data_IF_731743260827
#
_entry.id   IF_731743260827
#
_cell.length_a   1.000
_cell.length_b   1.000
_cell.length_c   1.000
_cell.angle_alpha   90.00
_cell.angle_beta   90.00
_cell.angle_gamma   90.00
#
_symmetry.space_group_name_H-M   'P 1'
#
loop_
_entity.id
_entity.type
_entity.pdbx_description
1 polymer ?
#
# COMPACT_ATOMS: atom_id res chain seq x y z
N UNK A 1 -19.99 -5.67 23.92
CA UNK A 1 -17.96 -6.24 23.88
C UNK A 1 -18.09 -5.15 22.18
N UNK A 2 -16.55 -4.71 22.27
CA UNK A 2 -15.78 -3.97 22.13
C UNK A 2 -15.92 -3.50 20.80
N UNK A 3 -16.46 -2.96 19.84
CA UNK A 3 -16.49 -2.90 18.61
C UNK A 3 -15.10 -2.20 18.02
N UNK A 4 -14.25 -3.53 17.06
CA UNK A 4 -13.57 -3.47 16.81
C UNK A 4 -12.97 -2.17 15.56
N UNK A 5 -11.72 -1.72 15.41
CA UNK A 5 -12.10 -0.11 14.80
C UNK A 5 -10.51 -0.75 13.75
N UNK A 6 -11.06 -0.89 12.18
CA UNK A 6 -9.48 -1.13 11.70
C UNK A 6 -9.23 0.67 11.49
N UNK A 7 -8.14 1.32 11.38
CA UNK A 7 -7.86 2.08 10.62
C UNK A 7 -6.39 2.07 9.62
N UNK A 8 -6.98 3.02 8.60
CA UNK A 8 -5.61 3.22 7.81
C UNK A 8 -4.73 4.90 7.85
N UNK A 9 -4.04 3.93 8.65
CA UNK A 9 -2.98 5.21 9.55
C UNK A 9 -2.03 5.42 8.36
N UNK A 10 -2.04 5.34 7.17
CA UNK A 10 -1.18 5.60 6.08
C UNK A 10 -2.11 6.64 5.42
N UNK A 11 -2.90 6.13 5.09
CA UNK A 11 -4.16 7.12 4.42
C UNK A 11 -4.10 8.75 5.42
N UNK A 12 -4.38 8.49 6.64
CA UNK A 12 -4.59 9.47 7.76
C UNK A 12 -3.41 10.26 7.55
N UNK A 13 -1.83 9.58 7.64
CA UNK A 13 -0.80 10.64 7.75
C UNK A 13 -0.21 11.28 6.26
N UNK A 14 -0.73 10.63 5.24
CA UNK A 14 -1.09 11.27 3.63
C UNK A 14 -2.10 12.35 3.30
N UNK A 15 -3.13 13.10 4.51
CA UNK A 15 -4.08 13.43 4.19
C UNK A 15 -3.78 14.81 5.20
N UNK A 16 -3.60 14.57 6.16
CA UNK A 16 -2.88 14.97 7.08
C UNK A 16 -1.62 15.73 7.24
N UNK A 17 -1.22 17.01 7.34
CA UNK A 17 0.09 17.38 7.78
C UNK A 17 0.47 17.80 9.27
N UNK A 18 1.41 17.65 9.89
CA UNK A 18 1.94 18.38 10.62
C UNK A 18 1.88 19.45 11.23
N UNK A 19 2.00 20.62 9.84
CA UNK A 19 1.07 21.99 9.91
C UNK A 19 -0.05 21.56 10.68
N UNK A 20 -0.73 21.12 9.83
CA UNK A 20 -2.67 21.22 9.97
C UNK A 20 -2.82 20.99 11.38
N UNK A 21 -2.14 19.68 12.00
CA UNK A 21 -2.10 19.45 13.51
C UNK A 21 -1.97 20.37 14.38
N UNK A 22 -0.48 21.18 14.11
CA UNK A 22 0.10 22.01 15.23
C UNK A 22 -0.94 23.36 15.10
N UNK A 23 -1.74 23.75 13.78
CA UNK A 23 -2.30 24.96 13.77
C UNK A 23 -3.57 24.44 14.63
N UNK A 24 -4.32 23.03 14.25
CA UNK A 24 -5.81 22.54 14.64
C UNK A 24 -5.23 22.32 16.47
N UNK A 25 -4.80 22.11 16.83
CA UNK A 25 -4.38 22.05 18.69
C UNK A 25 -4.02 23.40 19.17
N UNK A 26 -3.39 24.15 18.41
CA UNK A 26 -2.97 25.20 18.93
C UNK A 26 -1.60 25.79 19.23
N UNK A 27 -0.87 25.20 18.71
CA UNK A 27 0.18 24.52 18.87
C UNK A 27 1.20 26.63 18.02
N UNK A 28 2.23 27.38 19.05
CA UNK A 28 2.66 28.09 18.51
C UNK A 28 3.75 28.28 17.35
N UNK A 29 3.54 28.64 16.61
CA UNK A 29 4.56 27.96 15.09
C UNK A 29 5.52 29.33 15.20
N UNK A 30 6.59 29.40 14.16
CA UNK A 30 7.15 30.84 13.97
C UNK A 30 8.02 29.99 12.47
N UNK A 31 8.26 31.20 11.82
CA UNK A 31 8.96 30.85 10.20
C UNK A 31 10.32 31.50 11.11
N UNK A 32 11.02 30.34 10.89
CA UNK A 32 12.96 30.31 11.11
C UNK A 32 13.39 29.64 9.51
N UNK A 33 13.64 31.11 8.86
CA UNK A 33 14.56 31.12 7.80
C UNK A 33 13.71 30.42 6.56
N UNK A 34 14.17 28.93 6.20
CA UNK A 34 12.74 28.22 4.97
C UNK A 34 12.40 27.12 6.08
N UNK A 35 12.53 26.95 7.06
CA UNK A 35 11.73 26.09 8.12
C UNK A 35 10.93 26.59 8.94
N UNK A 36 9.64 26.15 9.61
CA UNK A 36 8.92 26.58 10.06
C UNK A 36 9.05 25.67 11.86
N UNK A 37 9.21 26.66 12.61
CA UNK A 37 9.45 25.83 14.19
C UNK A 37 8.60 25.88 14.90
N UNK A 38 8.67 25.32 15.78
CA UNK A 38 7.19 25.16 16.92
C UNK A 38 7.74 24.52 18.49
N UNK A 39 7.07 24.87 19.49
CA UNK A 39 7.24 25.19 20.73
C UNK A 39 7.26 23.59 20.77
N UNK A 40 8.44 22.57 21.22
CA UNK A 40 7.98 21.13 21.65
C UNK A 40 7.26 21.06 22.28
N UNK A 41 5.98 19.90 21.68
CA UNK A 41 5.33 19.69 23.07
C UNK A 41 5.51 18.60 23.91
N UNK A 42 6.39 17.76 23.97
CA UNK A 42 7.39 17.10 24.38
C UNK A 42 8.38 17.09 25.40
N UNK A 43 8.36 18.65 25.49
CA UNK A 43 9.33 19.20 26.96
C UNK A 43 8.21 20.21 27.22
N UNK A 44 9.06 20.97 28.37
CA UNK A 44 8.46 22.60 28.97
C UNK A 44 9.31 23.30 28.00
N UNK A 45 9.13 23.17 26.31
CA UNK A 45 9.92 24.27 25.77
C UNK A 45 9.23 25.60 25.60
N UNK A 46 10.13 26.73 25.98
CA UNK A 46 10.04 28.23 25.73
C UNK A 46 10.16 28.64 24.90
N UNK A 47 11.70 28.01 23.86
CA UNK A 47 12.37 28.67 22.42
C UNK A 47 12.38 28.28 21.02
N UNK A 48 11.75 28.81 20.60
CA UNK A 48 11.74 28.76 19.17
C UNK A 48 12.88 28.36 18.37
N UNK A 49 13.67 27.68 17.88
CA UNK A 49 14.61 27.21 17.08
C UNK A 49 15.11 25.52 17.11
N UNK A 50 14.33 25.08 18.28
CA UNK A 50 14.87 23.51 18.95
C UNK A 50 13.62 22.30 18.06
N UNK A 51 12.75 22.71 17.91
CA UNK A 51 11.41 22.08 17.31
C UNK A 51 11.68 22.63 15.89
N UNK A 52 11.28 21.77 15.00
CA UNK A 52 10.47 22.26 13.69
C UNK A 52 9.93 20.89 12.80
N UNK A 53 9.04 21.28 12.05
CA UNK A 53 8.05 20.73 11.09
C UNK A 53 9.04 20.36 9.81
N UNK A 54 9.20 19.14 9.00
CA UNK A 54 9.43 18.75 8.70
C UNK A 54 8.29 18.25 7.74
N UNK A 55 8.58 17.43 6.03
CA UNK A 55 6.83 17.08 5.92
C UNK A 55 6.17 16.15 6.22
N UNK A 56 6.93 15.06 7.02
CA UNK A 56 6.03 13.72 7.42
C UNK A 56 6.08 13.46 8.93
N UNK A 57 6.99 14.63 9.54
CA UNK A 57 7.23 14.14 11.18
C UNK A 57 7.82 15.57 11.78
N UNK A 58 7.62 16.21 12.94
CA UNK A 58 8.63 17.07 13.83
C UNK A 58 9.53 16.49 14.45
N UNK A 59 10.81 17.20 14.43
CA UNK A 59 11.89 16.98 15.34
C UNK A 59 12.90 18.02 15.76
N UNK A 60 12.75 17.54 16.96
CA UNK A 60 13.30 18.20 18.22
C UNK A 60 14.83 18.31 18.20
N UNK A 61 15.54 19.41 18.63
CA UNK A 61 16.89 19.10 18.55
C UNK A 61 17.33 18.63 20.01
N UNK A 62 16.67 19.77 20.60
CA UNK A 62 16.67 19.49 22.45
C UNK A 62 16.51 18.24 23.06
N UNK A 63 15.15 17.84 22.97
CA UNK A 63 14.94 16.59 23.31
C UNK A 63 14.87 14.85 22.74
N UNK A 64 15.66 15.26 21.32
CA UNK A 64 15.83 14.48 20.03
C UNK A 64 14.51 13.41 20.18
N UNK A 65 13.51 13.99 20.20
CA UNK A 65 11.99 13.62 19.84
C UNK A 65 11.36 13.90 18.17
N UNK A 66 11.75 12.67 17.89
CA UNK A 66 11.03 12.48 16.74
C UNK A 66 9.57 12.03 16.39
N UNK A 67 8.30 12.81 16.22
CA UNK A 67 6.79 12.48 16.48
C UNK A 67 6.26 13.03 14.77
N UNK A 68 5.16 11.66 14.68
CA UNK A 68 3.86 11.95 13.73
C UNK A 68 3.52 12.94 13.74
N UNK A 69 2.67 13.09 12.83
CA UNK A 69 0.91 13.61 13.38
C UNK A 69 -0.46 12.75 14.16
N UNK A 70 0.26 11.91 14.89
CA UNK A 70 -0.70 10.69 15.77
C UNK A 70 -0.01 11.16 17.36
N UNK A 71 1.36 11.13 16.64
CA UNK A 71 2.32 11.22 18.00
C UNK A 71 2.10 12.71 18.99
N UNK A 72 1.95 13.42 18.15
CA UNK A 72 2.27 15.06 18.50
C UNK A 72 0.26 15.32 18.96
N UNK A 73 -0.58 14.84 18.63
CA UNK A 73 -2.18 14.37 19.26
C UNK A 73 -1.91 13.99 20.78
N UNK A 74 -1.73 12.56 20.57
CA UNK A 74 -1.46 11.76 21.65
C UNK A 74 -0.45 12.73 22.72
N UNK A 75 0.38 13.24 22.27
CA UNK A 75 0.82 14.24 23.60
C UNK A 75 0.33 15.47 24.17
N UNK A 76 -0.48 16.04 22.94
CA UNK A 76 -0.68 17.29 23.47
C UNK A 76 -2.20 16.81 23.99
N UNK A 77 -3.25 16.15 23.47
CA UNK A 77 -4.78 16.09 23.71
C UNK A 77 -4.60 14.96 24.59
N UNK A 78 -3.91 14.18 25.54
CA UNK A 78 -3.15 13.26 26.39
C UNK A 78 -4.57 12.16 25.80
N UNK A 79 -4.53 11.45 24.93
CA UNK A 79 -4.85 10.63 24.10
C UNK A 79 -4.15 9.35 23.77
N UNK A 80 -4.89 8.43 24.56
CA UNK A 80 -4.40 6.73 23.38
C UNK A 80 -3.94 6.83 22.30
N UNK A 81 -3.50 6.26 21.56
CA UNK A 81 -3.59 6.30 20.10
C UNK A 81 -4.63 5.82 19.29
N UNK A 82 -5.27 5.12 19.43
CA UNK A 82 -7.21 5.12 18.95
C UNK A 82 -7.46 5.87 18.93
N UNK A 83 -7.55 6.68 20.28
CA UNK A 83 -8.70 8.26 20.46
C UNK A 83 -7.65 9.11 19.52
N UNK A 84 -6.34 9.00 19.53
CA UNK A 84 -5.70 10.05 18.55
C UNK A 84 -5.90 10.32 17.18
N UNK A 85 -6.17 8.30 16.54
CA UNK A 85 -6.55 8.29 15.31
C UNK A 85 -7.94 9.02 14.81
N UNK A 86 -9.26 8.37 16.06
CA UNK A 86 -10.04 8.67 15.79
C UNK A 86 -10.55 10.48 16.09
N UNK A 87 -9.78 10.95 16.80
CA UNK A 87 -9.39 12.71 16.67
C UNK A 87 -9.47 12.91 15.31
N UNK A 88 -8.02 12.69 14.63
CA UNK A 88 -7.77 13.01 13.28
C UNK A 88 -8.26 12.95 12.35
N UNK A 89 -8.71 11.73 12.18
CA UNK A 89 -10.23 11.35 10.90
C UNK A 89 -11.69 12.31 11.17
N UNK A 90 -12.05 13.16 12.63
CA UNK A 90 -13.11 13.31 13.02
C UNK A 90 -12.60 14.63 12.24
N UNK A 91 -11.77 15.60 12.68
CA UNK A 91 -11.40 16.72 12.99
C UNK A 91 -10.61 17.16 11.79
N UNK A 92 -10.35 16.32 10.80
CA UNK A 92 -10.24 16.61 9.47
C UNK A 92 -10.88 16.03 8.40
N UNK A 93 -11.89 15.57 9.02
CA UNK A 93 -13.25 14.90 7.87
C UNK A 93 -12.76 13.85 6.79
N UNK A 94 -11.66 12.97 7.58
CA UNK A 94 -11.05 11.83 6.31
C UNK A 94 -11.73 10.84 6.29
N UNK A 95 -12.72 10.93 5.89
CA UNK A 95 -13.39 9.76 4.67
C UNK A 95 -12.64 8.24 4.33
N UNK A 96 -12.86 7.22 4.79
CA UNK A 96 -12.49 5.82 4.50
C UNK A 96 -11.16 5.52 5.22
N UNK A 97 -11.15 6.26 6.33
CA UNK A 97 -9.51 5.95 7.15
C UNK A 97 -10.04 5.26 8.05
N UNK A 98 -11.05 4.56 8.18
CA UNK A 98 -11.45 3.63 9.43
C UNK A 98 -12.98 2.95 8.98
N UNK A 99 -13.24 1.89 9.49
CA UNK A 99 -13.82 0.69 9.12
C UNK A 99 -14.38 -0.08 10.61
N UNK A 100 -15.75 0.41 10.56
CA UNK A 100 -16.15 -0.54 11.85
C UNK A 100 -16.59 -2.23 11.38
N UNK A 101 -16.03 -2.80 12.51
CA UNK A 101 -15.86 -3.73 12.50
C UNK A 101 -17.03 -4.71 13.09
N UNK A 102 -18.67 -4.40 12.65
CA UNK A 102 -19.54 -5.05 12.93
C UNK A 102 -19.12 -6.59 12.73
N UNK A 103 -19.62 -7.06 14.02
CA UNK A 103 -18.78 -8.70 14.60
C UNK A 103 -19.47 -9.17 13.64
N UNK A 104 -20.45 -9.36 12.64
CA UNK A 104 -21.51 -10.20 12.23
C UNK A 104 -21.02 -10.66 10.50
N UNK A 105 -20.13 -11.21 10.29
CA UNK A 105 -19.20 -12.28 9.11
C UNK A 105 -19.06 -11.01 7.76
N UNK A 106 -18.05 -10.40 8.16
CA UNK A 106 -17.50 -9.94 6.97
C UNK A 106 -16.12 -11.16 6.51
N UNK A 107 -16.46 -11.71 5.07
CA UNK A 107 -15.57 -12.44 5.29
C UNK A 107 -14.19 -12.63 5.35
N UNK A 108 -13.21 -13.35 6.28
CA UNK A 108 -12.29 -12.79 6.57
C UNK A 108 -11.57 -12.73 5.16
N UNK A 109 -10.68 -11.58 5.24
CA UNK A 109 -9.52 -11.26 4.03
C UNK A 109 -8.76 -12.51 3.25
N UNK A 110 -9.15 -13.07 2.34
CA UNK A 110 -9.38 -14.38 1.94
C UNK A 110 -7.01 -14.96 1.60
N UNK A 111 -6.57 -13.71 1.28
CA UNK A 111 -5.26 -13.80 0.95
C UNK A 111 -4.32 -13.75 2.33
N UNK A 112 -3.44 -14.28 2.23
CA UNK A 112 -2.21 -14.31 2.57
C UNK A 112 -1.30 -13.20 2.37
N UNK A 113 -0.20 -12.76 3.33
CA UNK A 113 1.18 -11.70 3.17
C UNK A 113 2.03 -12.23 1.97
N UNK A 114 2.62 -13.65 1.95
CA UNK A 114 3.01 -14.09 0.71
C UNK A 114 2.70 -14.15 -0.53
N UNK A 115 0.85 -14.86 -0.74
CA UNK A 115 0.20 -14.28 -1.81
C UNK A 115 0.43 -13.09 -1.95
N UNK A 116 -0.15 -12.34 -1.62
CA UNK A 116 0.43 -10.42 -2.17
C UNK A 116 1.28 -10.41 -2.79
N UNK A 117 2.48 -10.76 -1.74
CA UNK A 117 4.18 -10.43 -1.65
C UNK A 117 4.39 -10.81 -3.54
N UNK A 118 3.74 -12.25 -3.45
CA UNK A 118 4.13 -12.87 -4.88
C UNK A 118 3.31 -12.24 -5.90
N UNK A 119 2.81 -12.23 -6.04
CA UNK A 119 1.54 -11.18 -7.17
C UNK A 119 2.03 -9.36 -7.42
N UNK A 120 2.74 -8.95 -6.62
CA UNK A 120 3.17 -7.45 -5.90
C UNK A 120 1.98 -6.73 -5.46
N UNK A 121 0.73 -7.34 -5.08
CA UNK A 121 0.10 -6.72 -4.69
C UNK A 121 0.52 -6.13 -2.99
N UNK A 122 1.77 -6.96 -2.71
CA UNK A 122 2.81 -6.49 -1.30
C UNK A 122 3.93 -6.12 -1.70
N UNK A 123 5.05 -5.63 -1.00
CA UNK A 123 5.79 -4.87 -1.43
C UNK A 123 6.55 -4.52 0.02
N UNK A 124 7.46 -5.45 0.64
CA UNK A 124 8.22 -5.72 1.82
C UNK A 124 8.82 -4.66 1.50
N UNK A 125 9.75 -4.22 0.58
CA UNK A 125 11.11 -3.73 0.30
C UNK A 125 10.88 -2.19 0.07
N UNK A 126 9.63 -1.44 0.05
CA UNK A 126 9.09 -0.01 -0.70
C UNK A 126 8.65 0.54 1.01
N UNK A 127 9.35 1.54 1.41
CA UNK A 127 9.17 2.29 2.61
C UNK A 127 7.76 3.11 1.95
N UNK A 128 7.34 3.16 0.35
CA UNK A 128 5.90 3.20 -0.06
C UNK A 128 4.79 2.08 0.06
N UNK A 129 4.15 2.16 1.34
CA UNK A 129 3.13 1.24 2.28
C UNK A 129 1.95 0.83 0.97
N UNK A 130 1.69 -0.18 1.23
CA UNK A 130 0.51 -0.88 0.54
C UNK A 130 -0.58 -0.18 -0.16
N UNK A 131 -0.32 0.77 -1.64
CA UNK A 131 -1.37 1.86 -2.09
C UNK A 131 -1.38 1.56 -3.52
N UNK A 132 -2.94 1.26 -3.64
CA UNK A 132 -3.13 1.26 -5.36
C UNK A 132 -3.41 3.04 -5.85
N UNK A 133 -3.81 3.12 -7.15
CA UNK A 133 -4.16 4.32 -7.66
C UNK A 133 -5.01 3.60 -8.01
N UNK A 134 -6.47 3.83 -7.37
CA UNK A 134 -7.62 3.57 -7.98
C UNK A 134 -7.84 4.52 -9.39
N UNK A 135 -8.51 4.32 -9.98
CA UNK A 135 -8.74 5.75 -10.92
C UNK A 135 -9.96 4.66 -12.31
N UNK A 136 -11.30 5.08 -11.69
CA UNK A 136 -12.37 5.01 -12.54
C UNK A 136 -13.94 5.60 -12.15
N UNK A 137 -14.10 6.68 -13.40
CA UNK A 137 -15.42 7.54 -13.14
C UNK A 137 -16.08 7.38 -13.88
N UNK A 138 -17.54 6.26 -13.96
CA UNK A 138 -18.55 6.48 -14.72
C UNK A 138 -19.23 7.78 -15.36
N UNK A 139 -19.13 8.71 -14.76
CA UNK A 139 -20.63 9.44 -14.64
C UNK A 139 -18.75 11.29 -14.83
N UNK A 140 -19.51 12.18 -15.46
CA UNK A 140 -19.12 13.50 -16.28
C UNK A 140 -19.96 14.67 -15.22
N UNK A 141 -18.66 14.92 -14.30
CA UNK A 141 -19.25 16.45 -13.53
C UNK A 141 -18.45 17.34 -13.79
N UNK A 142 -17.11 17.65 -14.22
CA UNK A 142 -16.16 18.49 -14.32
C UNK A 142 -15.42 18.60 -15.60
N UNK A 143 -14.77 19.59 -16.02
CA UNK A 143 -14.14 20.20 -16.90
C UNK A 143 -12.74 19.38 -17.32
N UNK A 144 -12.15 18.50 -16.89
CA UNK A 144 -10.43 18.15 -16.66
C UNK A 144 -10.60 17.02 -17.68
N UNK A 145 -11.62 16.59 -18.87
CA UNK A 145 -11.72 15.12 -19.16
C UNK A 145 -10.87 15.14 -20.84
N UNK A 146 -9.89 14.09 -21.11
CA UNK A 146 -9.81 14.24 -22.66
C UNK A 146 -10.58 12.61 -23.36
N UNK A 147 -10.33 12.65 -24.82
CA UNK A 147 -11.14 11.49 -25.60
C UNK A 147 -9.61 10.63 -25.80
N UNK A 148 -9.77 9.66 -25.86
CA UNK A 148 -8.41 8.63 -26.21
C UNK A 148 -9.37 7.54 -27.05
N UNK A 149 -9.27 7.73 -28.44
CA UNK A 149 -9.78 6.96 -29.49
C UNK A 149 -8.82 5.70 -29.78
N UNK A 150 -9.51 4.82 -30.34
CA UNK A 150 -8.65 3.55 -30.57
C UNK A 150 -9.19 2.80 -32.05
N UNK A 151 -9.21 2.93 -33.32
CA UNK A 151 -10.18 2.78 -34.38
C UNK A 151 -11.49 3.39 -34.10
N UNK A 152 -12.70 3.00 -34.62
CA UNK A 152 -13.67 3.58 -34.57
C UNK A 152 -14.08 3.98 -33.31
N UNK A 153 -13.61 3.53 -31.91
CA UNK A 153 -14.52 3.76 -30.82
C UNK A 153 -13.40 4.81 -29.69
N UNK A 154 -14.48 5.43 -29.32
CA UNK A 154 -13.66 6.71 -29.04
C UNK A 154 -14.18 6.28 -26.95
N UNK A 155 -13.31 6.20 -25.89
CA UNK A 155 -13.57 6.52 -24.77
C UNK A 155 -13.19 7.57 -24.02
N UNK A 156 -14.10 8.04 -23.37
CA UNK A 156 -13.87 9.56 -22.72
C UNK A 156 -13.30 9.16 -21.25
N UNK A 157 -11.79 9.92 -21.15
CA UNK A 157 -10.93 9.43 -19.97
C UNK A 157 -11.05 10.50 -19.17
N UNK A 158 -11.21 10.24 -17.38
CA UNK A 158 -11.64 11.67 -16.84
C UNK A 158 -9.97 11.35 -16.04
N UNK A 159 -9.58 12.59 -16.00
CA UNK A 159 -8.16 12.61 -14.90
C UNK A 159 -8.65 12.53 -13.27
N UNK A 160 -8.61 11.59 -13.39
CA UNK A 160 -9.64 11.96 -11.36
C UNK A 160 -8.34 12.19 -10.80
N UNK A 161 -8.17 12.57 -9.42
CA UNK A 161 -6.99 12.76 -8.45
C UNK A 161 -7.17 11.24 -8.00
N UNK A 162 -5.71 10.62 -8.32
CA UNK A 162 -4.85 9.40 -7.80
C UNK A 162 -5.90 8.81 -6.05
N UNK A 163 -6.76 7.48 -5.81
CA UNK A 163 -7.19 7.89 -4.84
C UNK A 163 -6.14 6.80 -4.15
N UNK A 164 -5.73 6.52 -3.47
CA UNK A 164 -4.41 5.61 -2.62
C UNK A 164 -5.01 4.36 -2.09
N UNK A 165 -5.67 3.42 -2.34
CA UNK A 165 -6.10 2.64 -1.21
C UNK A 165 -5.31 1.28 -0.63
N UNK A 166 -5.25 1.18 0.63
CA UNK A 166 -4.99 -0.11 1.04
C UNK A 166 -5.47 -1.37 0.78
N UNK A 167 -4.97 -2.66 0.63
CA UNK A 167 -5.50 -3.61 0.57
C UNK A 167 -6.84 -4.11 1.37
N UNK A 168 -6.74 -3.91 2.29
CA UNK A 168 -7.56 -4.28 3.32
C UNK A 168 -9.29 -3.59 2.98
N UNK A 169 -8.94 -2.07 2.82
CA UNK A 169 -9.61 -1.02 3.05
C UNK A 169 -10.89 -1.17 1.59
N UNK A 170 -10.04 -1.39 0.25
CA UNK A 170 -10.11 -1.66 -0.95
C UNK A 170 -10.72 -2.88 -1.11
N UNK A 171 -10.85 -4.32 -0.53
CA UNK A 171 -11.28 -5.12 -0.08
C UNK A 171 -12.93 -5.30 0.12
N UNK A 172 -13.37 -4.21 1.29
CA UNK A 172 -14.54 -4.11 2.76
C UNK A 172 -15.11 -3.34 1.48
N UNK A 173 -14.33 -2.30 0.60
CA UNK A 173 -15.44 -1.17 0.52
C UNK A 173 -15.60 -1.64 -1.40
N UNK A 174 -14.92 -2.14 -1.91
CA UNK A 174 -15.23 -2.39 -3.07
C UNK A 174 -14.94 -3.84 -3.62
N UNK A 175 -14.70 -4.60 -3.47
CA UNK A 175 -14.47 -6.05 -3.35
C UNK A 175 -14.33 -6.66 -4.75
N UNK A 176 -15.60 -6.41 -5.40
CA UNK A 176 -15.18 -6.63 -7.24
C UNK A 176 -13.96 -6.08 -7.62
N UNK A 177 -14.24 -4.63 -7.62
CA UNK A 177 -12.63 -4.12 -7.99
C UNK A 177 -11.09 -4.52 -6.89
N UNK A 178 -11.10 -5.29 -6.24
CA UNK A 178 -10.02 -5.28 -5.84
C UNK A 178 -9.88 -6.93 -6.14
N UNK A 179 -10.67 -8.08 -6.30
CA UNK A 179 -10.61 -9.18 -6.60
C UNK A 179 -10.39 -9.25 -8.38
N UNK A 180 -10.88 -8.42 -9.11
CA UNK A 180 -10.41 -8.18 -10.10
C UNK A 180 -8.76 -7.90 -10.43
N UNK A 181 -8.37 -6.90 -9.64
CA UNK A 181 -6.96 -6.12 -9.70
C UNK A 181 -6.00 -7.69 -8.68
N UNK A 182 -6.78 -8.15 -8.02
CA UNK A 182 -5.49 -9.61 -7.67
C UNK A 182 -5.57 -10.32 -8.75
N UNK A 183 -6.81 -10.74 -9.36
CA UNK A 183 -6.41 -12.02 -10.54
C UNK A 183 -5.84 -11.30 -11.83
N UNK A 184 -6.15 -9.97 -12.19
CA UNK A 184 -5.15 -9.43 -13.19
C UNK A 184 -3.95 -9.68 -13.17
N UNK A 185 -2.90 -9.91 -11.79
CA UNK A 185 -2.02 -9.39 -11.17
C UNK A 185 -1.47 -10.88 -11.12
N UNK A 186 -2.10 -11.35 -10.66
CA UNK A 186 -1.99 -13.36 -10.07
C UNK A 186 -1.65 -13.15 -12.11
N UNK A 187 -2.79 -13.44 -13.40
CA UNK A 187 -2.23 -13.59 -14.54
C UNK A 187 -1.30 -13.37 -14.95
N UNK A 188 -0.41 -12.01 -14.67
CA UNK A 188 0.93 -11.24 -15.34
C UNK A 188 1.65 -12.41 -14.29
N UNK A 189 1.55 -12.95 -13.30
CA UNK A 189 2.72 -12.93 -12.52
C UNK A 189 3.02 -14.67 -13.05
N UNK A 190 1.63 -15.45 -13.38
CA UNK A 190 1.74 -16.49 -14.15
C UNK A 190 2.04 -16.68 -15.57
N UNK A 191 1.83 -15.77 -16.40
CA UNK A 191 2.42 -15.53 -17.04
C UNK A 191 4.08 -15.30 -17.44
N UNK A 192 4.40 -14.37 -16.43
CA UNK A 192 6.12 -14.25 -16.40
C UNK A 192 6.75 -15.62 -15.75
N UNK A 193 6.12 -15.96 -14.67
CA UNK A 193 6.91 -17.57 -14.35
C UNK A 193 6.93 -18.56 -15.17
N UNK A 194 5.75 -18.66 -16.05
CA UNK A 194 5.69 -19.49 -17.29
C UNK A 194 6.83 -19.67 -18.45
N UNK A 195 7.17 -17.66 -19.07
CA UNK A 195 7.82 -17.79 -19.51
C UNK A 195 9.47 -18.27 -19.07
N UNK A 196 9.96 -17.83 -17.56
CA UNK A 196 11.00 -18.45 -17.12
C UNK A 196 11.00 -19.69 -17.52
N UNK A 197 10.04 -20.60 -16.83
CA UNK A 197 10.25 -21.92 -17.10
C UNK A 197 10.83 -22.77 -18.91
N UNK A 198 9.98 -21.99 -19.68
CA UNK A 198 10.37 -22.14 -21.07
C UNK A 198 11.57 -21.82 -21.32
N UNK A 199 12.06 -20.59 -21.53
CA UNK A 199 13.36 -20.11 -21.35
C UNK A 199 14.23 -21.04 -20.91
N UNK A 200 14.01 -21.32 -19.97
CA UNK A 200 14.86 -22.69 -18.67
C UNK A 200 15.12 -23.73 -19.00
N UNK A 201 13.77 -24.38 -19.80
CA UNK A 201 13.59 -25.79 -20.63
C UNK A 201 14.48 -25.72 -21.69
N UNK A 202 14.18 -24.12 -22.47
CA UNK A 202 14.80 -24.33 -24.39
C UNK A 202 16.49 -23.99 -23.80
N UNK A 203 16.77 -23.71 -22.58
CA UNK A 203 18.46 -23.78 -22.70
C UNK A 203 18.83 -25.11 -22.05
N UNK A 204 18.11 -25.34 -21.30
CA UNK A 204 18.81 -26.70 -21.09
C UNK A 204 18.30 -28.03 -22.35
N UNK A 205 17.72 -28.01 -23.14
CA UNK A 205 17.18 -28.67 -24.29
C UNK A 205 18.52 -28.45 -25.28
N UNK A 206 18.41 -27.23 -25.80
CA UNK A 206 19.29 -26.86 -26.71
C UNK A 206 20.56 -26.45 -26.72
N UNK A 207 21.37 -25.85 -25.22
CA UNK A 207 22.14 -25.52 -24.82
C UNK A 207 22.95 -26.19 -24.18
N UNK A 208 22.80 -27.28 -23.30
CA UNK A 208 23.36 -27.92 -22.72
C UNK A 208 23.55 -29.52 -23.79
N UNK A 209 25.23 -30.18 -24.16
CA UNK A 209 25.34 -31.32 -24.89
C UNK A 209 24.47 -32.68 -23.71
N UNK A 210 24.17 -33.76 -24.60
CA UNK A 210 23.34 -34.84 -24.17
C UNK A 210 24.12 -35.69 -23.20
N UNK A 211 25.77 -35.45 -23.22
CA UNK A 211 26.24 -36.61 -21.95
C UNK A 211 26.73 -35.36 -20.95
N UNK A 212 26.11 -34.13 -20.90
CA UNK A 212 26.77 -33.22 -19.58
C UNK A 212 25.26 -33.42 -18.56
N UNK A 213 24.20 -33.54 -19.27
CA UNK A 213 22.88 -33.52 -18.90
C UNK A 213 22.52 -34.89 -17.83
N UNK A 214 23.54 -35.89 -17.81
CA UNK A 214 22.96 -37.22 -16.96
C UNK A 214 24.69 -37.18 -15.94
N UNK A 215 25.64 -36.23 -16.22
CA UNK A 215 26.90 -35.85 -15.22
C UNK A 215 26.02 -35.58 -14.02
N UNK A 216 26.69 -36.95 -13.05
CA UNK A 216 26.60 -36.41 -11.55
C UNK A 216 26.96 -34.75 -11.30
N UNK A 217 26.71 -33.81 -10.42
CA UNK A 217 26.63 -32.78 -10.27
C UNK A 217 27.23 -31.70 -11.05
N UNK A 218 26.31 -31.38 -12.45
CA UNK A 218 26.64 -30.86 -13.81
C UNK A 218 25.93 -29.29 -12.86
N UNK A 219 26.50 -28.39 -12.93
CA UNK A 219 26.54 -27.29 -12.29
C UNK A 219 25.21 -26.48 -12.78
N UNK A 220 25.22 -26.56 -14.19
CA UNK A 220 24.48 -25.78 -15.72
C UNK A 220 22.78 -26.34 -15.41
N UNK A 221 22.85 -27.65 -15.38
CA UNK A 221 21.76 -28.86 -14.99
C UNK A 221 21.05 -28.55 -13.56
N UNK A 222 21.77 -28.61 -12.94
CA UNK A 222 21.38 -28.40 -11.64
C UNK A 222 21.08 -26.35 -11.00
N UNK A 223 21.54 -25.63 -11.91
CA UNK A 223 20.71 -24.87 -12.08
C UNK A 223 19.30 -24.31 -12.82
N UNK A 224 19.95 -25.09 -13.75
CA UNK A 224 18.03 -24.92 -14.47
C UNK A 224 17.02 -25.69 -13.60
N UNK A 225 17.19 -27.07 -12.93
CA UNK A 225 16.48 -27.35 -11.89
C UNK A 225 15.71 -26.47 -10.99
N UNK A 226 16.57 -26.21 -10.15
CA UNK A 226 16.27 -25.00 -9.30
C UNK A 226 15.38 -23.85 -9.94
N UNK A 227 15.99 -23.13 -10.72
CA UNK A 227 14.78 -22.47 -11.30
C UNK A 227 13.30 -22.70 -11.88
N UNK A 228 13.39 -24.02 -12.18
CA UNK A 228 12.29 -24.69 -12.40
C UNK A 228 11.75 -24.51 -11.16
N UNK A 229 11.80 -25.46 -10.27
CA UNK A 229 11.54 -25.89 -9.01
C UNK A 229 10.71 -24.80 -8.06
N UNK A 230 11.84 -23.52 -8.64
CA UNK A 230 11.12 -22.45 -7.52
C UNK A 230 10.17 -21.65 -8.16
N UNK A 231 9.98 -21.34 -10.04
CA UNK A 231 8.99 -20.84 -10.73
C UNK A 231 7.68 -22.27 -10.11
N UNK A 232 7.85 -23.19 -10.20
CA UNK A 232 6.58 -23.99 -10.12
C UNK A 232 6.12 -23.99 -9.08
N UNK A 233 6.61 -23.62 -7.50
CA UNK A 233 6.52 -23.25 -6.55
C UNK A 233 5.78 -22.35 -6.21
N UNK A 234 5.94 -21.81 -6.81
CA UNK A 234 5.66 -19.88 -6.96
C UNK A 234 4.30 -20.02 -8.22
N UNK A 235 4.51 -20.69 -9.17
CA UNK A 235 3.00 -21.00 -9.56
C UNK A 235 1.54 -21.52 -9.05
N UNK A 236 2.21 -22.86 -8.19
CA UNK A 236 1.28 -22.84 -7.20
C UNK A 236 0.46 -22.15 -6.64
N UNK A 237 1.24 -21.35 -5.76
CA UNK A 237 0.53 -19.98 -4.92
C UNK A 237 -0.13 -19.13 -5.68
N UNK A 238 0.10 -18.76 -7.12
CA UNK A 238 -0.66 -17.86 -7.69
C UNK A 238 -2.05 -18.55 -8.59
N UNK A 239 -2.04 -19.72 -8.45
CA UNK A 239 -3.11 -20.65 -8.49
C UNK A 239 -4.23 -20.34 -7.27
N UNK A 240 -3.34 -20.64 -6.16
CA UNK A 240 -4.04 -20.04 -4.69
C UNK A 240 -4.85 -18.84 -5.40
N UNK A 241 -4.25 -17.98 -5.19
CA UNK A 241 -4.82 -16.55 -5.51
C UNK A 241 -5.86 -16.91 -6.59
N UNK A 242 -5.69 -17.24 -7.95
CA UNK A 242 -6.77 -17.14 -8.94
C UNK A 242 -8.38 -18.40 -8.49
N UNK A 243 -8.06 -19.36 -7.43
CA UNK A 243 -8.60 -19.95 -6.91
C UNK A 243 -9.78 -19.05 -6.18
N UNK A 244 -9.04 -18.74 -5.05
CA UNK A 244 -9.99 -17.43 -4.32
C UNK A 244 -10.70 -16.40 -5.27
N UNK A 245 -9.76 -15.58 -6.07
CA UNK A 245 -10.21 -14.69 -7.00
C UNK A 245 -11.58 -15.10 -7.56
N UNK A 246 -11.76 -16.08 -8.41
CA UNK A 246 -13.12 -17.13 -8.45
C UNK A 246 -14.26 -17.03 -7.99
N UNK A 247 -13.23 -18.12 -6.66
CA UNK A 247 -14.56 -18.27 -5.28
C UNK A 247 -15.45 -17.48 -4.70
N UNK A 248 -14.70 -15.74 -4.98
CA UNK A 248 -14.90 -14.49 -4.45
C UNK A 248 -15.96 -13.23 -5.32
N UNK A 249 -15.56 -14.19 -6.57
CA UNK A 249 -16.30 -13.26 -8.12
C UNK A 249 -17.32 -14.29 -8.13
N UNK A 250 -17.58 -15.38 -8.20
CA UNK A 250 -19.05 -16.05 -8.40
C UNK A 250 -19.83 -15.90 -7.62
#
# INVERSE_FOLDING_TARGET
>A
MAKEKLFDIDMIKAQVSVEMVCDRLGLETKPIGRRISVLCPFHGDTHFGNAFIFTDNLYCYACNTNADVISIVQKVSNLTFVEAVDFLIREFNLHGCSISIEQDRTERFPFTKNELTLIGLLNENNHRKEKYIISYAEKKEDKDSYVMRSGEESVLVKKGKSMMYHNYTLFNQDKKLFLTLAANKALEKKAKLSSTIKQTLTYYLERIPLEDKFKENNFAVNICGHIIDKCAAQLKTVESVLDKCRYHLG
#
